data_IF_085000641559
#
_entry.id   IF_085000641559
#
_cell.length_a   1.000
_cell.length_b   1.000
_cell.length_c   1.000
_cell.angle_alpha   90.00
_cell.angle_beta   90.00
_cell.angle_gamma   90.00
#
_symmetry.space_group_name_H-M   'P 1'
#
loop_
_entity.id
_entity.type
_entity.pdbx_description
1 polymer ?
#
# COMPACT_ATOMS: atom_id res chain seq x y z
N UNK A 1 -23.85 7.08 2.27
CA UNK A 1 -22.07 7.73 2.20
C UNK A 1 -22.23 6.70 1.66
N UNK A 2 -21.06 7.02 0.28
CA UNK A 2 -20.83 6.32 -0.61
C UNK A 2 -19.39 5.81 -0.41
N UNK A 3 -18.65 4.41 -0.68
CA UNK A 3 -17.52 3.93 -0.19
C UNK A 3 -16.45 4.85 -1.12
N UNK A 4 -15.92 5.53 -0.82
CA UNK A 4 -14.80 6.17 -2.06
C UNK A 4 -14.17 4.98 -3.06
N UNK A 5 -14.14 5.97 -4.00
CA UNK A 5 -13.55 4.26 -5.01
C UNK A 5 -11.80 4.10 -4.92
N UNK A 6 -11.81 3.03 -4.62
CA UNK A 6 -10.91 2.56 -4.47
C UNK A 6 -10.08 2.20 -6.08
N UNK A 7 -9.28 3.37 -6.17
CA UNK A 7 -8.86 2.91 -7.51
C UNK A 7 -7.05 2.66 -7.68
N UNK A 8 -7.12 1.13 -7.87
CA UNK A 8 -5.74 0.26 -8.30
C UNK A 8 -5.24 -0.09 -9.36
N UNK A 9 -4.71 0.90 -10.16
CA UNK A 9 -4.11 0.60 -10.79
C UNK A 9 -3.08 -0.44 -11.18
N UNK A 10 -3.34 -1.52 -12.28
CA UNK A 10 -2.87 -2.64 -12.29
C UNK A 10 -1.75 -2.52 -13.42
N UNK A 11 -0.48 -2.49 -13.02
CA UNK A 11 0.93 -2.62 -13.86
C UNK A 11 0.78 -3.72 -14.89
N UNK A 12 0.72 -3.85 -16.05
CA UNK A 12 1.05 -4.83 -16.83
C UNK A 12 2.52 -5.61 -16.94
N UNK A 13 3.41 -4.84 -16.46
CA UNK A 13 4.87 -4.63 -17.05
C UNK A 13 4.80 -5.18 -15.07
N UNK A 14 4.70 -5.40 -14.59
CA UNK A 14 4.65 -6.01 -12.84
C UNK A 14 4.06 -6.80 -12.77
N UNK A 15 3.32 -8.12 -13.93
CA UNK A 15 3.14 -9.59 -14.17
C UNK A 15 4.32 -9.98 -14.93
N UNK A 16 5.35 -9.33 -15.71
CA UNK A 16 6.38 -9.87 -16.03
C UNK A 16 6.75 -11.01 -15.33
N UNK A 17 8.00 -10.59 -13.74
CA UNK A 17 8.55 -10.94 -12.94
C UNK A 17 7.85 -12.33 -12.35
N UNK A 18 6.25 -12.37 -12.31
CA UNK A 18 5.84 -13.27 -11.79
C UNK A 18 5.66 -14.78 -13.17
N UNK A 19 5.58 -14.11 -14.11
CA UNK A 19 5.80 -15.18 -15.20
C UNK A 19 7.14 -15.63 -15.26
N UNK A 20 7.90 -15.04 -15.27
CA UNK A 20 9.91 -15.39 -15.14
C UNK A 20 9.31 -16.05 -13.73
N UNK A 21 9.18 -15.71 -12.93
CA UNK A 21 9.71 -16.75 -11.72
C UNK A 21 8.67 -18.13 -11.90
N UNK A 22 7.53 -18.17 -12.11
CA UNK A 22 6.77 -19.43 -12.75
C UNK A 22 7.61 -20.16 -13.51
N UNK A 23 8.05 -19.96 -14.25
CA UNK A 23 8.63 -20.38 -15.39
C UNK A 23 9.76 -21.29 -15.05
N UNK A 24 10.56 -20.62 -14.26
CA UNK A 24 12.03 -21.24 -13.72
C UNK A 24 11.18 -22.56 -12.21
N UNK A 25 10.15 -22.25 -12.15
CA UNK A 25 10.03 -23.17 -11.24
C UNK A 25 9.27 -24.27 -12.16
N UNK A 26 8.63 -24.10 -12.87
CA UNK A 26 8.32 -25.38 -13.67
C UNK A 26 8.97 -26.13 -14.62
N UNK A 27 10.18 -25.06 -14.84
CA UNK A 27 11.36 -25.50 -15.59
C UNK A 27 12.26 -26.58 -14.88
N UNK A 28 12.34 -26.47 -13.52
CA UNK A 28 13.21 -26.86 -12.50
C UNK A 28 12.94 -28.40 -12.26
N UNK A 29 11.49 -28.38 -11.75
CA UNK A 29 10.60 -29.50 -12.26
C UNK A 29 10.80 -30.47 -13.18
N UNK A 30 10.16 -29.65 -14.69
CA UNK A 30 10.41 -30.47 -15.75
C UNK A 30 12.04 -31.22 -15.99
N UNK A 31 12.74 -30.39 -15.14
CA UNK A 31 14.83 -30.77 -15.40
C UNK A 31 14.70 -31.87 -14.77
N UNK A 32 13.87 -32.10 -13.54
CA UNK A 32 14.49 -33.34 -12.41
C UNK A 32 13.47 -34.83 -12.74
N UNK A 33 12.26 -34.30 -13.39
CA UNK A 33 10.83 -35.26 -13.46
C UNK A 33 10.92 -35.65 -15.18
N UNK A 34 11.88 -34.78 -15.85
CA UNK A 34 11.38 -35.16 -17.30
C UNK A 34 10.21 -35.13 -18.16
N UNK A 35 9.35 -34.47 -17.28
CA UNK A 35 7.51 -34.38 -17.49
C UNK A 35 6.98 -33.61 -17.36
N UNK A 36 6.18 -33.01 -18.35
CA UNK A 36 5.19 -31.68 -18.71
C UNK A 36 3.94 -31.83 -17.39
N UNK A 37 3.86 -33.25 -17.27
CA UNK A 37 2.46 -33.13 -16.02
C UNK A 37 2.82 -33.13 -14.68
N UNK A 38 4.07 -34.02 -14.10
CA UNK A 38 4.89 -33.25 -12.95
C UNK A 38 5.00 -31.78 -12.90
N UNK A 39 5.58 -31.45 -13.91
CA UNK A 39 5.49 -29.84 -13.81
C UNK A 39 4.81 -29.08 -13.55
N UNK A 40 3.58 -29.22 -14.17
CA UNK A 40 2.26 -28.79 -13.59
C UNK A 40 2.27 -28.90 -12.57
N UNK A 41 1.74 -29.91 -12.45
CA UNK A 41 1.32 -30.90 -11.16
C UNK A 41 1.51 -30.61 -9.39
N UNK A 42 3.10 -30.41 -9.93
CA UNK A 42 3.72 -29.86 -8.76
C UNK A 42 4.04 -28.12 -8.77
N UNK A 43 3.75 -27.91 -9.97
CA UNK A 43 4.84 -26.28 -9.87
C UNK A 43 3.58 -25.28 -9.53
N UNK A 44 2.82 -25.50 -10.07
CA UNK A 44 1.30 -24.68 -10.05
C UNK A 44 1.18 -24.58 -8.14
N UNK A 45 0.69 -25.81 -7.95
CA UNK A 45 0.65 -25.72 -6.19
C UNK A 45 1.39 -24.74 -5.15
N UNK A 46 2.81 -25.15 -5.39
CA UNK A 46 3.78 -24.35 -4.90
C UNK A 46 3.76 -22.66 -5.64
N UNK A 47 3.44 -22.83 -6.44
CA UNK A 47 3.20 -20.84 -6.81
C UNK A 47 2.15 -20.40 -6.41
N UNK A 48 1.07 -21.33 -6.48
CA UNK A 48 -0.30 -20.80 -5.40
C UNK A 48 -0.45 -20.68 -3.68
N UNK A 49 1.00 -21.03 -3.66
CA UNK A 49 0.90 -21.30 -1.79
C UNK A 49 1.85 -20.18 -1.50
N UNK A 50 3.26 -19.68 -2.37
CA UNK A 50 3.98 -18.97 -2.18
C UNK A 50 2.91 -17.29 -2.54
N UNK A 51 2.42 -17.54 -3.83
CA UNK A 51 1.49 -16.38 -4.44
C UNK A 51 0.47 -15.92 -3.02
N UNK A 52 -0.37 -16.69 -2.24
CA UNK A 52 -1.18 -16.12 -0.87
C UNK A 52 -0.20 -16.30 -0.02
N UNK A 53 1.05 -16.84 0.65
CA UNK A 53 1.57 -16.56 1.68
C UNK A 53 2.18 -15.15 1.12
N UNK A 54 2.77 -15.01 0.10
CA UNK A 54 3.26 -13.54 0.21
C UNK A 54 2.22 -12.46 0.37
N UNK A 55 1.16 -12.22 -0.31
CA UNK A 55 0.24 -11.59 -0.40
C UNK A 55 0.04 -11.27 0.86
N UNK A 56 -0.61 -12.45 1.91
CA UNK A 56 -1.30 -12.19 2.95
C UNK A 56 -0.13 -12.24 4.20
N UNK A 57 0.72 -13.10 4.51
CA UNK A 57 1.72 -13.02 5.22
C UNK A 57 2.08 -11.25 5.80
N UNK A 58 3.58 -11.57 4.70
CA UNK A 58 3.89 -10.12 4.70
C UNK A 58 2.81 -9.02 4.60
N UNK A 59 2.04 -8.29 3.97
CA UNK A 59 1.69 -7.12 4.05
C UNK A 59 0.58 -7.33 5.27
N UNK A 60 0.79 -7.98 5.85
CA UNK A 60 -0.77 -8.17 7.34
C UNK A 60 -1.00 -7.14 7.70
N UNK A 61 0.20 -6.08 8.46
CA UNK A 61 -0.37 -5.00 8.87
C UNK A 61 -0.84 -4.04 8.22
N UNK A 62 -0.81 -4.00 7.09
CA UNK A 62 -0.98 -2.92 5.78
C UNK A 62 -2.57 -3.09 5.85
N UNK A 63 -3.07 -4.89 5.60
CA UNK A 63 -4.30 -4.93 5.33
C UNK A 63 -4.86 -5.13 6.37
N UNK A 64 -4.33 -5.12 7.55
CA UNK A 64 -5.13 -4.75 9.38
C UNK A 64 -5.80 -3.65 9.22
N UNK A 65 -4.45 -2.77 8.88
CA UNK A 65 -5.03 -1.20 8.93
C UNK A 65 -6.04 -0.27 8.05
N UNK A 66 -6.31 -1.31 6.61
CA UNK A 66 -6.85 -0.74 5.29
C UNK A 66 -8.28 -1.47 6.09
N UNK A 67 -8.17 -2.56 6.75
CA UNK A 67 -9.58 -2.95 7.04
C UNK A 67 -10.32 -2.05 8.33
N UNK A 68 -9.28 -1.84 9.53
CA UNK A 68 -9.79 -1.03 10.57
C UNK A 68 -9.97 0.11 10.08
N UNK A 69 -9.76 0.90 9.13
CA UNK A 69 -9.53 2.26 7.89
C UNK A 69 -11.51 2.11 7.65
N UNK A 70 -11.98 0.71 6.63
CA UNK A 70 -12.79 0.32 6.17
C UNK A 70 -14.54 0.23 7.50
N UNK A 71 -13.92 0.16 8.98
CA UNK A 71 -14.98 0.06 10.25
C UNK A 71 -14.71 1.44 10.63
N UNK A 72 -14.02 2.84 10.13
CA UNK A 72 -14.01 4.34 10.90
C UNK A 72 -13.22 4.05 11.83
N UNK A 73 -12.49 2.96 12.29
CA UNK A 73 -11.57 2.67 13.76
C UNK A 73 -9.69 3.16 13.34
N UNK A 74 -9.87 4.92 13.40
CA UNK A 74 -8.63 5.55 12.51
C UNK A 74 -7.63 5.12 13.76
N UNK A 75 -7.87 5.21 14.76
CA UNK A 75 -6.86 5.30 16.31
C UNK A 75 -6.53 4.17 15.50
N UNK A 76 -7.02 2.59 15.79
CA UNK A 76 -6.60 1.49 15.96
C UNK A 76 -5.65 1.33 13.93
N UNK A 77 -6.27 2.19 13.12
CA UNK A 77 -5.54 1.99 11.90
C UNK A 77 -4.08 2.74 11.92
N UNK A 78 -4.08 3.40 12.18
CA UNK A 78 -2.67 4.50 12.61
C UNK A 78 -1.86 3.13 13.17
N UNK A 79 -1.75 2.85 14.15
CA UNK A 79 -1.02 1.64 14.72
C UNK A 79 -0.40 0.65 13.72
N UNK A 80 -1.37 0.18 13.59
CA UNK A 80 -1.41 -1.20 12.26
C UNK A 80 -0.55 -0.32 10.92
N UNK A 81 -1.24 0.85 10.45
CA UNK A 81 -0.19 1.47 9.52
C UNK A 81 1.32 2.08 9.65
N UNK A 82 1.50 2.61 11.29
CA UNK A 82 2.88 2.80 11.93
C UNK A 82 3.43 1.41 11.81
N UNK A 83 2.88 0.24 12.08
CA UNK A 83 4.04 -1.25 12.09
C UNK A 83 4.35 -1.46 10.87
N UNK A 84 3.42 -0.79 9.33
CA UNK A 84 3.36 -1.61 8.16
C UNK A 84 4.59 -0.55 7.41
N UNK A 85 4.82 0.98 7.46
CA UNK A 85 5.62 1.43 7.74
C UNK A 85 7.33 0.99 8.55
N UNK A 86 6.99 0.65 9.61
CA UNK A 86 8.09 0.36 10.29
C UNK A 86 9.03 -0.63 9.75
N UNK A 87 8.14 -2.00 9.34
CA UNK A 87 8.45 -3.70 9.00
C UNK A 87 8.98 -3.01 6.91
N UNK A 88 8.65 -2.46 6.41
CA UNK A 88 8.81 -1.60 4.76
C UNK A 88 10.22 -1.00 5.55
N UNK A 89 10.28 0.05 6.22
CA UNK A 89 11.59 0.54 6.29
C UNK A 89 12.59 -0.40 6.83
N UNK A 90 12.25 -1.37 7.63
CA UNK A 90 13.23 -2.00 8.08
C UNK A 90 14.12 -3.32 7.18
N UNK A 91 13.12 -3.86 6.31
CA UNK A 91 13.09 -4.67 5.01
C UNK A 91 12.81 -3.88 3.33
N UNK A 92 13.22 -2.83 3.18
CA UNK A 92 13.52 -2.01 1.88
C UNK A 92 13.36 -3.01 0.87
N UNK A 93 14.03 -4.06 0.82
CA UNK A 93 14.11 -4.98 -0.39
C UNK A 93 13.29 -5.86 -0.60
N UNK A 94 12.14 -6.28 0.26
CA UNK A 94 11.18 -6.56 0.16
C UNK A 94 9.51 -5.72 -0.62
N UNK A 95 9.98 -4.10 -0.21
CA UNK A 95 9.49 -3.44 -1.00
C UNK A 95 9.72 -2.80 -2.55
N UNK A 96 10.80 -2.97 -2.76
CA UNK A 96 11.72 -2.50 -3.63
C UNK A 96 11.75 -4.10 -4.90
N UNK A 97 11.68 -5.13 -4.52
CA UNK A 97 11.17 -6.79 -5.17
C UNK A 97 10.17 -7.09 -5.32
N UNK A 98 9.41 -6.49 -4.81
CA UNK A 98 7.65 -6.05 -4.28
C UNK A 98 7.03 -7.19 -5.84
N UNK A 99 7.33 -7.01 -6.58
CA UNK A 99 6.36 -7.52 -7.91
C UNK A 99 6.68 -9.05 -7.96
N UNK A 100 7.99 -9.27 -7.06
CA UNK A 100 8.48 -10.95 -7.13
C UNK A 100 8.15 -11.33 -6.16
N UNK A 101 8.73 -10.76 -4.61
CA UNK A 101 8.54 -11.22 -3.28
C UNK A 101 6.67 -11.08 -3.10
N UNK A 102 6.41 -10.33 -3.13
CA UNK A 102 4.99 -9.92 -2.88
C UNK A 102 3.83 -10.62 -3.80
N UNK A 103 4.53 -10.50 -4.90
CA UNK A 103 3.47 -10.73 -6.61
C UNK A 103 2.58 -10.00 -6.59
N UNK A 104 3.03 -8.55 -6.38
CA UNK A 104 2.29 -7.47 -6.42
C UNK A 104 2.80 -6.57 -8.12
N UNK A 105 1.62 -6.45 -8.34
CA UNK A 105 2.01 -5.24 -9.48
C UNK A 105 1.55 -3.62 -9.50
N UNK A 106 1.92 -3.54 -8.30
CA UNK A 106 1.64 -2.03 -7.56
C UNK A 106 2.36 -1.35 -8.29
N UNK A 107 1.96 -0.26 -8.75
CA UNK A 107 3.17 0.91 -9.06
C UNK A 107 3.71 1.20 -8.12
N UNK A 108 2.68 1.88 -7.00
CA UNK A 108 3.10 2.27 -5.78
C UNK A 108 3.66 1.55 -4.85
N UNK A 109 4.66 1.86 -3.83
CA UNK A 109 5.48 1.11 -2.81
C UNK A 109 4.38 0.61 -1.62
N UNK A 110 4.73 -0.02 -0.58
CA UNK A 110 3.87 -0.41 0.49
C UNK A 110 4.48 0.94 1.60
N UNK A 111 5.56 1.46 1.35
CA UNK A 111 6.13 2.26 2.16
C UNK A 111 5.22 3.89 2.16
N UNK A 112 5.25 3.73 0.63
CA UNK A 112 4.24 5.34 0.08
C UNK A 112 2.49 5.23 0.52
N UNK A 113 2.10 3.59 0.05
CA UNK A 113 1.07 3.65 0.53
C UNK A 113 0.47 3.58 2.19
N UNK A 114 1.81 2.63 3.18
CA UNK A 114 1.36 3.13 4.24
C UNK A 114 1.51 5.07 4.84
N UNK A 115 2.24 5.63 4.20
CA UNK A 115 2.15 6.92 4.64
C UNK A 115 1.13 7.72 4.07
N UNK A 116 0.48 7.70 2.81
CA UNK A 116 -0.89 7.78 2.59
C UNK A 116 -1.61 7.19 3.68
N UNK A 117 -1.96 6.50 3.87
CA UNK A 117 -3.38 5.73 4.73
C UNK A 117 -2.91 6.35 6.64
N UNK A 118 -2.00 6.87 6.36
CA UNK A 118 -1.54 7.45 8.19
C UNK A 118 -2.30 8.91 8.03
N UNK A 119 -1.56 9.60 6.72
CA UNK A 119 -1.96 10.76 6.29
C UNK A 119 -3.46 10.98 6.36
N UNK A 120 -4.22 9.95 5.47
CA UNK A 120 -5.54 9.62 5.68
C UNK A 120 -6.44 9.93 7.04
N UNK A 121 -5.74 8.45 7.73
CA UNK A 121 -6.39 8.34 9.18
C UNK A 121 -6.14 9.42 10.09
N UNK A 122 -4.78 10.77 9.81
CA UNK A 122 -4.78 11.73 10.61
C UNK A 122 -5.54 12.79 10.28
N UNK A 123 -6.41 12.72 8.86
CA UNK A 123 -6.74 13.83 8.02
C UNK A 123 -8.42 13.61 8.97
N UNK A 124 -8.93 11.87 8.77
CA UNK A 124 -9.94 11.81 9.68
C UNK A 124 -10.43 12.10 11.22
N UNK A 125 -9.27 11.96 11.83
CA UNK A 125 -9.04 12.48 13.32
C UNK A 125 -9.20 14.22 12.97
N UNK A 126 -9.11 15.04 12.11
CA UNK A 126 -9.07 16.00 12.06
C UNK A 126 -7.52 16.21 12.58
N UNK A 127 -6.55 16.20 12.37
CA UNK A 127 -5.03 16.07 13.09
C UNK A 127 -4.08 16.39 11.24
N UNK A 128 -4.39 18.10 11.43
CA UNK A 128 -3.93 18.20 9.98
C UNK A 128 -2.71 18.38 10.02
N UNK A 129 -1.82 18.99 10.83
CA UNK A 129 -0.41 18.65 11.08
C UNK A 129 0.31 17.47 10.78
N UNK A 130 -0.16 16.67 11.34
CA UNK A 130 0.27 15.25 11.39
C UNK A 130 -0.11 14.52 9.62
N UNK A 131 -1.13 14.91 9.32
CA UNK A 131 -1.64 14.28 8.02
C UNK A 131 -0.97 15.04 6.96
N UNK A 132 -0.46 16.53 7.07
CA UNK A 132 0.54 17.33 5.99
C UNK A 132 1.32 16.57 5.92
N UNK A 133 1.99 16.06 7.37
CA UNK A 133 3.43 15.76 7.23
C UNK A 133 3.53 14.34 6.31
N UNK A 134 2.39 13.42 6.35
CA UNK A 134 2.61 12.13 6.11
C UNK A 134 2.59 12.32 4.57
N UNK A 135 1.88 13.63 4.27
CA UNK A 135 1.55 13.29 2.75
C UNK A 135 2.65 13.65 1.81
N UNK A 136 3.60 14.79 2.79
CA UNK A 136 4.41 15.37 2.00
C UNK A 136 5.69 13.93 1.95
N UNK A 137 5.74 13.05 2.89
CA UNK A 137 6.58 12.38 3.13
C UNK A 137 6.52 11.19 1.77
N UNK A 138 5.25 10.93 1.88
CA UNK A 138 4.86 10.14 0.74
C UNK A 138 5.35 10.78 -0.91
N UNK A 139 4.89 11.85 -0.49
CA UNK A 139 5.58 12.88 -2.07
C UNK A 139 6.97 13.01 -2.59
N UNK A 140 7.50 13.12 -1.33
CA UNK A 140 9.19 12.91 -1.44
C UNK A 140 9.57 11.24 -2.06
N UNK A 141 8.91 10.34 -1.74
CA UNK A 141 9.02 8.93 -2.60
C UNK A 141 8.71 8.64 -3.38
N UNK A 142 7.71 9.27 -3.80
CA UNK A 142 7.00 9.02 -4.87
C UNK A 142 5.97 10.42 -5.76
N UNK A 143 6.66 11.53 -6.19
CA UNK A 143 6.14 12.65 -6.80
C UNK A 143 4.90 12.84 -7.77
N UNK A 144 4.97 11.43 -8.23
CA UNK A 144 3.36 11.33 -9.09
C UNK A 144 2.27 10.90 -8.44
N UNK A 145 2.51 10.16 -6.91
CA UNK A 145 1.50 10.03 -6.33
C UNK A 145 0.06 10.69 -6.35
N UNK A 146 -0.91 10.37 -6.43
CA UNK A 146 -2.21 11.22 -6.83
C UNK A 146 -2.79 10.59 -5.11
N UNK A 147 -2.72 10.34 -4.77
CA UNK A 147 -3.49 9.86 -3.44
C UNK A 147 -3.06 10.92 -2.31
N UNK A 148 -1.55 10.93 -2.50
CA UNK A 148 -0.84 11.83 -1.72
C UNK A 148 -0.86 13.79 -2.13
N UNK A 149 -0.82 13.79 -3.47
CA UNK A 149 -1.13 15.06 -4.30
C UNK A 149 -2.75 15.46 -3.51
N UNK A 150 -3.75 14.77 -3.61
CA UNK A 150 -5.38 14.86 -3.06
C UNK A 150 -5.70 15.23 -1.64
N UNK A 151 -4.54 13.89 -0.79
CA UNK A 151 -4.66 14.28 0.59
C UNK A 151 -4.33 15.75 0.91
N UNK A 152 -3.25 15.99 0.57
CA UNK A 152 -2.16 17.20 1.20
C UNK A 152 -2.96 18.53 0.49
N UNK A 153 -3.67 18.89 -0.46
CA UNK A 153 -4.95 19.89 -1.03
C UNK A 153 -5.89 19.61 0.23
N UNK A 154 -6.57 18.45 0.75
CA UNK A 154 -7.68 18.24 1.65
C UNK A 154 -7.31 19.26 2.68
N UNK A 155 -5.95 18.68 2.85
CA UNK A 155 -5.81 19.62 4.52
C UNK A 155 -4.92 20.57 4.16
N UNK A 156 -4.55 20.87 3.11
CA UNK A 156 -4.43 22.97 3.27
C UNK A 156 -5.90 23.15 3.22
N UNK A 157 -7.04 22.59 2.07
CA UNK A 157 -8.30 23.59 2.55
C UNK A 157 -8.97 23.72 3.51
N UNK A 158 -8.12 22.40 4.98
CA UNK A 158 -9.12 22.63 5.91
C UNK A 158 -8.32 23.67 6.89
N UNK A 159 -7.43 23.67 6.98
CA UNK A 159 -6.18 24.37 7.40
C UNK A 159 -6.09 25.57 7.31
N UNK A 160 -6.49 26.30 5.46
CA UNK A 160 -7.20 27.92 5.59
C UNK A 160 -8.43 27.79 5.71
N UNK A 161 -9.62 26.91 6.13
CA UNK A 161 -11.02 27.05 6.44
C UNK A 161 -10.63 27.71 7.84
N UNK A 162 -9.92 26.55 8.51
CA UNK A 162 -9.94 26.90 10.30
C UNK A 162 -9.85 28.25 10.74
N UNK A 163 -8.64 28.44 9.60
CA UNK A 163 -8.08 29.91 10.12
C UNK A 163 -8.85 31.49 9.64
N UNK A 164 -10.17 30.72 8.59
CA UNK A 164 -11.12 31.89 7.98
C UNK A 164 -12.11 32.26 9.55
N UNK A 165 -12.47 30.82 9.87
CA UNK A 165 -13.30 30.99 11.15
C UNK A 165 -12.57 31.25 12.22
N UNK A 166 -11.18 31.09 12.89
CA UNK A 166 -10.56 31.74 13.75
C UNK A 166 -10.58 33.15 14.12
N UNK A 167 -10.79 34.22 12.68
CA UNK A 167 -10.81 35.53 13.05
C UNK A 167 -12.01 36.16 13.50
N UNK A 168 -11.54 36.55 15.15
CA UNK A 168 -12.56 37.25 16.11
C UNK A 168 -13.35 38.30 14.94
N UNK A 169 -14.65 38.57 14.55
CA UNK A 169 -15.43 39.45 13.85
C UNK A 169 -15.24 40.61 15.23
N UNK A 170 -13.74 41.92 14.88
CA UNK A 170 -14.00 42.68 15.44
C UNK A 170 -14.72 43.77 15.32
N UNK A 171 -15.78 43.88 16.54
CA UNK A 171 -16.69 44.90 16.44
C UNK A 171 -16.15 46.24 16.59
N UNK A 172 -16.97 46.56 15.42
CA UNK A 172 -17.32 48.20 15.21
C UNK A 172 -18.32 48.58 16.71
#
# INVERSE_FOLDING_TARGET
MSRPPVYRPISWLGTIPQIVVYSVVCGTVYAITDSVDWAILIGMPIMLIYSITSRYVVPYHHRQGVHLMSQFQFEEALIEHQKSLEFFEKYPWIDNFRAVVLMSPSPMSYREMALCNLGNCYLQLSRWPEAQSHYEQALKMGPKNRLAQQGLRLVESQIDGDAAEGEPEEAT
#
